data_IF_228777447911
#
_entry.id   IF_228777447911
#
_cell.length_a   1.000
_cell.length_b   1.000
_cell.length_c   1.000
_cell.angle_alpha   90.00
_cell.angle_beta   90.00
_cell.angle_gamma   90.00
#
_symmetry.space_group_name_H-M   'P 1'
#
loop_
_entity.id
_entity.type
_entity.pdbx_description
1 polymer ?
#
# COMPACT_ATOMS: atom_id res chain seq x y z
N UNK A 1 22.11 15.91 -12.44
CA UNK A 1 20.64 15.93 -11.44
C UNK A 1 19.87 14.33 -11.80
N UNK A 2 19.56 14.14 -10.25
CA UNK A 2 18.68 13.01 -10.24
C UNK A 2 18.73 12.77 -8.84
N UNK A 3 17.72 13.61 -8.09
CA UNK A 3 17.57 13.49 -6.52
C UNK A 3 16.57 12.22 -6.42
N UNK A 4 17.30 10.71 -6.17
CA UNK A 4 16.72 9.11 -6.19
C UNK A 4 16.39 8.88 -4.32
N UNK A 5 15.63 9.89 -4.05
CA UNK A 5 15.30 9.80 -2.63
C UNK A 5 13.75 9.30 -2.97
N UNK A 6 13.98 7.77 -2.91
CA UNK A 6 12.77 7.09 -3.78
C UNK A 6 11.64 6.97 -2.12
N UNK A 7 11.06 8.03 -1.80
CA UNK A 7 9.75 8.41 -1.53
C UNK A 7 8.22 8.23 -2.33
N UNK A 8 7.53 7.33 -2.52
CA UNK A 8 7.01 7.25 -3.72
C UNK A 8 5.68 8.78 -3.76
N UNK A 9 6.34 9.22 -4.43
CA UNK A 9 5.74 11.23 -4.89
C UNK A 9 4.39 10.83 -5.35
N UNK A 10 4.11 9.67 -6.13
CA UNK A 10 2.82 9.63 -6.11
C UNK A 10 1.97 8.01 -5.83
N UNK A 11 1.63 7.99 -4.10
CA UNK A 11 0.89 7.46 -3.67
C UNK A 11 -0.23 7.53 -3.94
N UNK A 12 -1.41 6.71 -4.46
CA UNK A 12 -2.67 6.47 -4.30
C UNK A 12 -3.33 6.04 -3.22
N UNK A 13 -4.03 6.49 -2.27
CA UNK A 13 -5.28 5.35 -1.70
C UNK A 13 -5.83 4.56 -2.50
N UNK A 14 -5.78 2.78 -2.81
CA UNK A 14 -6.23 1.94 -3.12
C UNK A 14 -7.62 1.59 -2.62
N UNK A 15 -8.47 1.34 -2.84
CA UNK A 15 -9.58 0.47 -1.83
C UNK A 15 -9.50 -1.24 -2.67
N UNK A 16 -9.95 -1.63 -1.42
CA UNK A 16 -10.03 -3.30 -1.85
C UNK A 16 -10.90 -4.11 -3.18
N UNK A 17 -11.61 -2.80 -3.78
CA UNK A 17 -12.04 -3.11 -5.06
C UNK A 17 -11.25 -3.16 -6.22
N UNK A 18 -10.01 -2.44 -6.00
CA UNK A 18 -9.03 -1.89 -7.14
C UNK A 18 -7.86 -2.99 -6.95
N UNK A 19 -7.54 -3.57 -5.98
CA UNK A 19 -6.61 -4.28 -5.33
C UNK A 19 -6.98 -5.73 -5.84
N UNK A 20 -8.46 -6.29 -5.75
CA UNK A 20 -9.40 -7.52 -6.14
C UNK A 20 -9.10 -7.73 -7.60
N UNK A 21 -10.05 -6.34 -8.17
CA UNK A 21 -9.09 -6.47 -9.98
C UNK A 21 -8.19 -7.20 -10.23
N UNK A 22 -7.03 -6.56 -9.91
CA UNK A 22 -5.32 -6.62 -10.01
C UNK A 22 -5.27 -8.37 -9.03
N UNK A 23 -6.30 -9.17 -8.70
CA UNK A 23 -6.11 -10.63 -7.77
C UNK A 23 -5.19 -9.95 -6.59
N UNK A 24 -5.14 -9.23 -5.78
CA UNK A 24 -4.56 -9.17 -4.68
C UNK A 24 -5.79 -8.56 -3.47
N UNK A 25 -5.65 -9.48 -2.32
CA UNK A 25 -6.52 -8.97 -1.27
C UNK A 25 -6.28 -8.33 -0.41
N UNK A 26 -6.91 -6.83 -0.48
CA UNK A 26 -5.94 -6.22 0.33
C UNK A 26 -6.38 -6.32 2.03
N UNK A 27 -7.37 -7.27 2.10
CA UNK A 27 -7.47 -7.57 3.99
C UNK A 27 -6.13 -8.81 4.27
N UNK A 28 -6.57 -9.95 3.34
CA UNK A 28 -5.20 -10.69 3.63
C UNK A 28 -3.88 -10.16 3.73
N UNK A 29 -3.73 -9.58 2.59
CA UNK A 29 -2.02 -8.37 2.51
C UNK A 29 -2.11 -8.21 3.74
N UNK A 30 -2.83 -6.71 3.66
CA UNK A 30 -2.81 -6.37 5.69
C UNK A 30 -2.94 -7.41 6.57
N UNK A 31 -3.65 -8.58 6.57
CA UNK A 31 -3.08 -9.46 7.63
C UNK A 31 -2.13 -9.96 8.01
N UNK A 32 -1.52 -10.40 6.80
CA UNK A 32 -0.01 -10.50 7.30
C UNK A 32 1.25 -9.80 7.11
N UNK A 33 0.86 -8.18 7.04
CA UNK A 33 1.52 -7.51 7.31
C UNK A 33 1.67 -7.01 8.72
N UNK A 34 0.42 -6.35 9.09
CA UNK A 34 -0.49 -5.87 10.37
C UNK A 34 -1.40 -6.40 11.48
N UNK A 35 -1.21 -7.47 10.83
CA UNK A 35 -2.68 -8.58 11.94
C UNK A 35 -4.00 -8.10 11.62
N UNK A 36 -4.67 -9.12 12.15
CA UNK A 36 -6.38 -9.52 12.00
C UNK A 36 -7.26 -8.20 12.75
N UNK A 37 -6.37 -7.89 13.43
CA UNK A 37 -6.80 -6.65 14.53
C UNK A 37 -6.44 -5.42 14.29
N UNK A 38 -5.66 -5.09 12.99
CA UNK A 38 -5.09 -3.82 12.56
C UNK A 38 -5.84 -3.45 11.42
N UNK A 39 -6.24 -4.86 10.71
CA UNK A 39 -6.68 -4.20 9.05
C UNK A 39 -7.31 -2.84 9.22
N UNK A 40 -8.14 -2.36 9.72
CA UNK A 40 -9.15 -1.13 10.19
C UNK A 40 -8.47 -0.09 10.03
N UNK A 41 -7.08 -0.24 10.96
CA UNK A 41 -6.56 1.01 11.38
C UNK A 41 -5.45 1.52 9.95
N UNK A 42 -5.03 0.01 9.03
CA UNK A 42 -4.19 0.52 7.83
C UNK A 42 -5.01 0.34 6.69
N UNK A 43 -4.74 1.50 5.90
CA UNK A 43 -4.74 1.85 4.61
C UNK A 43 -3.85 1.26 3.59
N UNK A 44 -4.37 0.46 2.11
CA UNK A 44 -3.37 0.22 1.05
C UNK A 44 -3.10 1.85 0.12
N UNK A 45 -1.84 1.98 0.00
CA UNK A 45 -1.67 2.49 -0.94
C UNK A 45 -0.64 2.09 -1.99
N UNK A 46 -1.44 2.21 -3.64
CA UNK A 46 -0.31 2.07 -5.22
C UNK A 46 0.83 3.33 -5.25
N UNK A 47 1.86 3.57 -5.34
CA UNK A 47 2.53 3.90 -5.96
C UNK A 47 2.47 3.96 -7.70
N UNK A 48 1.85 4.82 -8.08
CA UNK A 48 1.52 5.17 -9.64
C UNK A 48 2.44 5.03 -10.76
N UNK A 49 3.71 5.54 -9.52
CA UNK A 49 5.22 5.40 -10.35
C UNK A 49 5.63 4.32 -10.90
N UNK A 50 5.97 3.12 -9.63
CA UNK A 50 6.13 2.11 -9.61
C UNK A 50 5.42 1.32 -9.90
N UNK A 51 4.11 1.37 -9.40
CA UNK A 51 2.97 0.07 -9.20
C UNK A 51 3.07 -0.81 -7.90
N UNK A 52 3.59 -0.22 -6.79
CA UNK A 52 3.74 -1.15 -5.77
C UNK A 52 3.05 -0.87 -4.59
N UNK A 53 3.10 -1.68 -3.84
CA UNK A 53 1.77 -1.54 -2.68
C UNK A 53 2.10 -1.11 -1.60
N UNK A 54 1.79 -0.51 -0.92
CA UNK A 54 2.45 0.29 0.57
C UNK A 54 1.07 0.44 1.17
N UNK A 55 1.58 -0.47 2.85
CA UNK A 55 0.53 0.01 3.93
C UNK A 55 0.55 1.01 5.19
N UNK A 56 -0.06 2.17 4.91
CA UNK A 56 -0.14 3.11 6.06
C UNK A 56 -0.65 3.12 6.37
N UNK A 57 -1.04 3.37 8.26
CA UNK A 57 -1.80 3.58 9.13
C UNK A 57 -2.65 4.65 8.53
N UNK A 58 -3.64 4.68 9.06
CA UNK A 58 -5.15 5.75 8.72
C UNK A 58 -4.74 6.97 9.46
N UNK A 59 -4.98 8.15 8.51
CA UNK A 59 -4.72 9.00 8.50
C UNK A 59 -3.40 9.73 8.22
N UNK A 60 -2.10 8.41 7.43
CA UNK A 60 -1.23 9.28 6.66
C UNK A 60 -0.53 8.99 7.49
N UNK A 61 -0.52 8.77 8.88
CA UNK A 61 0.59 8.88 9.59
C UNK A 61 1.48 7.60 10.18
N UNK A 62 3.24 7.71 10.21
CA UNK A 62 3.73 6.19 10.44
C UNK A 62 4.29 5.99 9.26
N UNK A 63 5.33 5.34 9.48
CA UNK A 63 6.00 4.52 8.83
C UNK A 63 5.30 3.60 7.52
N UNK A 64 5.49 3.38 6.51
CA UNK A 64 4.56 2.82 5.22
C UNK A 64 5.30 1.50 5.10
N UNK A 65 4.78 0.63 5.17
CA UNK A 65 5.16 -1.12 5.14
C UNK A 65 5.32 -1.21 3.47
N UNK A 66 6.50 -1.12 2.98
CA UNK A 66 6.05 -1.65 1.72
C UNK A 66 5.90 -3.33 1.53
N UNK A 67 5.04 -3.53 1.09
CA UNK A 67 4.45 -5.02 0.53
C UNK A 67 5.20 -5.64 -0.28
N UNK A 68 6.02 -5.16 -0.86
CA UNK A 68 6.77 -5.78 -2.09
C UNK A 68 5.56 -6.37 -2.99
N UNK A 69 4.67 -5.91 -3.05
CA UNK A 69 3.45 -6.31 -3.91
C UNK A 69 3.69 -5.36 -5.79
N UNK A 70 3.80 -5.44 -6.67
CA UNK A 70 3.04 -4.57 -7.80
C UNK A 70 1.91 -4.89 -8.71
N UNK A 71 1.43 -4.43 -8.72
CA UNK A 71 0.08 -3.92 -9.54
C UNK A 71 0.41 -3.87 -10.86
N UNK A 72 -0.34 -4.31 -11.79
CA UNK A 72 0.42 -3.82 -13.01
C UNK A 72 -1.17 -3.12 -14.02
#
# INVERSE_FOLDING_TARGET
MIEGGSNPTNIKMVNDKYLKKQGIDAHSLKQDFVGKNNIAHYDIYVDKETGMLWIYRKGGKGEPIPTYEYIK
#
